data_IF_400038678978
#
_entry.id   IF_400038678978
#
_cell.length_a   1.000
_cell.length_b   1.000
_cell.length_c   1.000
_cell.angle_alpha   90.00
_cell.angle_beta   90.00
_cell.angle_gamma   90.00
#
_symmetry.space_group_name_H-M   'P 1'
#
loop_
_entity.id
_entity.type
_entity.pdbx_description
1 polymer ?
#
# COMPACT_ATOMS: atom_id res chain seq x y z
N UNK A 1 -13.80 0.17 -0.65
CA UNK A 1 -12.74 -0.67 -1.45
C UNK A 1 -13.46 -2.06 -1.72
N UNK A 2 -13.85 -2.55 -2.40
CA UNK A 2 -13.21 -4.19 -2.88
C UNK A 2 -12.01 -4.89 -2.28
N UNK A 3 -11.98 -6.37 -2.20
CA UNK A 3 -10.91 -6.93 -2.07
C UNK A 3 -9.60 -6.60 -3.43
N UNK A 4 -10.79 -6.63 -4.46
CA UNK A 4 -9.90 -6.72 -5.80
C UNK A 4 -9.22 -5.52 -6.44
N UNK A 5 -10.24 -4.47 -5.81
CA UNK A 5 -9.55 -2.71 -5.99
C UNK A 5 -8.86 -2.56 -5.14
N UNK A 6 -7.97 -3.38 -3.75
CA UNK A 6 -6.96 -3.24 -2.95
C UNK A 6 -6.02 -3.77 -3.61
N UNK A 7 -6.38 -5.14 -3.98
CA UNK A 7 -4.78 -6.22 -4.25
C UNK A 7 -4.35 -4.98 -5.87
N UNK A 8 -5.20 -4.36 -6.46
CA UNK A 8 -4.57 -3.75 -7.55
C UNK A 8 -4.15 -2.25 -7.50
N UNK A 9 -4.46 -1.72 -6.31
CA UNK A 9 -3.82 -0.90 -5.67
C UNK A 9 -2.26 -0.99 -4.93
N UNK A 10 -2.57 -1.94 -4.47
CA UNK A 10 -1.17 -2.57 -3.59
C UNK A 10 -0.06 -3.09 -5.00
N UNK A 11 -0.51 -3.07 -5.60
CA UNK A 11 0.50 -4.05 -7.07
C UNK A 11 0.91 -2.60 -7.74
N UNK A 12 -0.28 -1.21 -8.29
CA UNK A 12 0.37 0.20 -8.34
C UNK A 12 1.54 0.54 -7.75
N UNK A 13 0.89 0.97 -6.65
CA UNK A 13 2.02 1.30 -5.00
C UNK A 13 3.51 0.63 -5.49
N UNK A 14 3.60 -0.52 -5.34
CA UNK A 14 4.47 -1.33 -5.76
C UNK A 14 5.29 -1.60 -7.26
N UNK A 15 4.32 -0.90 -8.08
CA UNK A 15 5.32 -0.86 -9.13
C UNK A 15 5.51 1.00 -9.54
N UNK A 16 5.23 1.65 -8.36
CA UNK A 16 5.47 2.97 -8.99
C UNK A 16 7.16 3.19 -9.57
N UNK A 17 8.23 4.06 -9.96
CA UNK A 17 8.95 4.30 -10.47
C UNK A 17 9.71 4.70 -9.74
N UNK A 18 9.23 6.11 -9.20
CA UNK A 18 10.08 6.52 -8.35
C UNK A 18 8.70 7.57 -7.21
N UNK A 19 9.63 7.65 -5.70
CA UNK A 19 8.46 8.39 -5.23
C UNK A 19 7.87 9.41 -4.99
N UNK A 20 7.88 10.09 -6.17
CA UNK A 20 7.19 11.67 -6.75
C UNK A 20 6.04 10.53 -6.93
N UNK A 21 5.91 9.58 -8.01
CA UNK A 21 4.80 8.79 -8.68
C UNK A 21 4.23 7.84 -7.35
N UNK A 22 4.77 7.53 -6.61
CA UNK A 22 4.10 7.15 -5.52
C UNK A 22 3.48 7.80 -4.93
N UNK A 23 3.97 8.97 -4.76
CA UNK A 23 3.10 9.82 -3.21
C UNK A 23 2.04 10.53 -4.06
N UNK A 24 2.06 10.57 -5.83
CA UNK A 24 0.53 10.79 -6.42
C UNK A 24 -0.39 9.80 -6.33
N UNK A 25 0.01 8.85 -6.61
CA UNK A 25 -0.95 7.79 -6.40
C UNK A 25 -1.85 7.42 -5.09
N UNK A 26 -0.44 7.45 -4.03
CA UNK A 26 -0.91 7.88 -2.35
C UNK A 26 -2.27 9.06 -2.04
N UNK A 27 -2.00 10.43 -2.78
CA UNK A 27 -2.78 11.40 -2.37
C UNK A 27 -4.05 11.15 -3.36
N UNK A 28 -4.01 10.60 -4.66
CA UNK A 28 -5.26 10.06 -5.24
C UNK A 28 -6.04 9.26 -4.52
N UNK A 29 -5.37 7.80 -3.86
CA UNK A 29 -5.85 6.66 -3.44
C UNK A 29 -6.44 7.54 -1.94
N UNK A 30 -6.04 8.25 -1.09
CA UNK A 30 -6.39 8.72 0.68
C UNK A 30 -8.01 8.39 0.78
N UNK A 31 -8.84 9.35 -0.62
CA UNK A 31 -10.36 8.90 -0.10
C UNK A 31 -10.51 7.67 -0.16
N UNK A 32 -10.10 7.04 -0.83
CA UNK A 32 -11.13 5.77 -0.98
C UNK A 32 -10.51 4.61 -0.39
N UNK A 33 -9.11 4.75 0.53
CA UNK A 33 -8.58 4.12 0.89
C UNK A 33 -8.92 3.47 2.41
N UNK A 34 -9.56 2.22 2.57
CA UNK A 34 -10.43 2.02 3.82
C UNK A 34 -9.69 1.13 5.12
N UNK A 35 -9.81 0.12 5.78
CA UNK A 35 -10.15 -0.99 6.48
C UNK A 35 -9.59 -2.37 5.48
N UNK A 36 -10.14 -2.37 4.47
CA UNK A 36 -10.29 -3.58 3.72
C UNK A 36 -8.92 -3.07 2.51
N UNK A 37 -8.42 -2.21 2.44
CA UNK A 37 -7.14 -1.72 1.57
C UNK A 37 -5.35 -1.96 2.77
N UNK A 38 -5.59 -1.96 4.15
CA UNK A 38 -4.73 -2.27 4.63
C UNK A 38 -4.74 -3.58 5.45
N UNK A 39 -6.06 -4.43 5.38
CA UNK A 39 -5.70 -5.72 5.28
C UNK A 39 -5.49 -6.52 4.27
N UNK A 40 -5.54 -6.16 2.73
CA UNK A 40 -5.34 -6.24 2.00
C UNK A 40 -3.67 -6.18 1.87
N UNK A 41 -3.31 -5.45 1.92
CA UNK A 41 -1.77 -4.80 2.10
C UNK A 41 -0.79 -5.43 3.23
N UNK A 42 -1.79 -5.67 4.07
CA UNK A 42 -0.74 -6.34 5.48
C UNK A 42 -0.30 -8.33 4.74
N UNK A 43 -1.44 -9.04 4.12
CA UNK A 43 -1.45 -10.32 3.63
C UNK A 43 -0.60 -10.03 2.53
N UNK A 44 -0.98 -8.94 1.50
CA UNK A 44 0.38 -9.16 0.95
C UNK A 44 1.74 -8.92 1.03
N UNK A 45 2.42 -8.04 1.89
CA UNK A 45 3.42 -8.05 2.59
C UNK A 45 3.68 -9.26 3.15
N UNK A 46 3.42 -9.80 4.19
CA UNK A 46 3.08 -11.35 4.80
C UNK A 46 3.18 -12.16 3.51
N UNK A 47 2.63 -12.13 2.08
CA UNK A 47 2.97 -12.88 1.07
C UNK A 47 4.73 -12.73 0.46
N UNK A 48 5.02 -11.37 0.55
CA UNK A 48 6.39 -11.44 -0.11
C UNK A 48 7.19 -11.53 0.91
N UNK A 49 6.85 -11.03 2.05
CA UNK A 49 8.18 -12.03 3.39
C UNK A 49 8.03 -13.86 3.10
N UNK A 50 6.80 -14.50 2.32
CA UNK A 50 7.27 -15.60 2.70
C UNK A 50 8.05 -16.11 1.07
N UNK A 51 8.03 -15.28 -0.23
CA UNK A 51 8.52 -15.44 -0.98
C UNK A 51 9.74 -14.95 -0.97
N UNK A 52 10.28 -14.66 0.41
CA UNK A 52 11.40 -14.23 0.12
C UNK A 52 11.84 -12.69 -0.30
N UNK A 53 11.23 -12.05 -0.55
CA UNK A 53 11.07 -10.55 -0.96
C UNK A 53 10.77 -9.72 0.35
N UNK A 54 11.86 -10.02 1.42
CA UNK A 54 11.74 -9.79 2.81
C UNK A 54 11.56 -7.73 2.42
N UNK A 55 12.58 -7.54 1.44
CA UNK A 55 12.71 -5.89 1.42
C UNK A 55 11.07 -4.99 0.77
N UNK A 56 10.76 -5.90 -0.30
CA UNK A 56 9.38 -5.61 -0.59
C UNK A 56 8.30 -5.51 0.55
N UNK A 57 8.51 -6.11 1.16
CA UNK A 57 7.41 -6.37 2.44
C UNK A 57 7.93 -5.43 3.77
N UNK A 58 9.20 -5.07 3.66
CA UNK A 58 9.24 -3.95 4.39
C UNK A 58 9.11 -2.18 4.10
N UNK A 59 9.25 -2.56 2.36
CA UNK A 59 8.38 -1.50 1.80
C UNK A 59 7.01 -1.24 2.15
N UNK A 60 6.41 -2.16 1.37
CA UNK A 60 4.90 -2.27 1.75
C UNK A 60 4.05 -1.74 3.19
N UNK A 61 4.98 -2.56 3.90
CA UNK A 61 4.63 -2.44 5.72
C UNK A 61 4.58 -0.14 5.77
N UNK A 62 5.94 -0.06 5.27
CA UNK A 62 6.41 1.48 5.95
C UNK A 62 5.22 2.49 4.89
N UNK A 63 5.01 1.82 3.57
CA UNK A 63 4.46 2.82 2.74
C UNK A 63 3.12 2.94 3.68
N UNK A 64 1.96 1.81 4.19
CA UNK A 64 0.92 1.20 4.14
C UNK A 64 0.81 2.08 6.00
N UNK A 65 1.96 2.42 7.04
CA UNK A 65 2.03 3.19 7.99
C UNK A 65 2.10 4.61 7.96
N UNK A 66 2.86 5.23 6.96
CA UNK A 66 2.87 6.35 6.01
C UNK A 66 1.53 7.27 5.97
N UNK A 67 0.61 6.50 5.13
CA UNK A 67 -0.46 6.59 4.62
C UNK A 67 -1.45 6.93 5.54
N UNK A 68 -1.54 5.66 6.67
CA UNK A 68 -2.24 5.32 7.74
C UNK A 68 -2.35 6.87 8.74
N UNK A 69 -0.87 7.48 8.68
CA UNK A 69 -0.87 8.69 9.44
C UNK A 69 -1.14 9.55 9.10
N UNK A 70 -0.91 9.65 7.22
CA UNK A 70 -1.13 11.18 6.44
C UNK A 70 -3.26 10.72 6.80
N UNK A 71 -3.65 9.65 6.84
CA UNK A 71 -5.40 9.72 6.97
C UNK A 71 -5.64 10.11 8.55
N UNK A 72 -5.19 9.93 9.67
CA UNK A 72 -5.01 10.19 10.81
C UNK A 72 -4.91 12.11 10.83
N UNK A 73 -4.49 12.37 10.14
CA UNK A 73 -4.02 13.79 9.76
C UNK A 73 -4.88 14.79 9.36
N UNK A 74 -5.74 14.60 8.98
CA UNK A 74 -6.57 14.51 7.95
C UNK A 74 -8.14 15.14 8.75
#
# INVERSE_FOLDING_TARGET
MTEKEALELVKKLLRAADEEALMRLVSASLPVIDAEFFRVAAAAASQLERDGRADASHALRNLTDRMLRMKTLI
#
